data_IF_390658105908
#
_entry.id   IF_390658105908
#
_cell.length_a   1.000
_cell.length_b   1.000
_cell.length_c   1.000
_cell.angle_alpha   90.00
_cell.angle_beta   90.00
_cell.angle_gamma   90.00
#
_symmetry.space_group_name_H-M   'P 1'
#
loop_
_entity.id
_entity.type
_entity.pdbx_description
1 polymer ?
#
# COMPACT_ATOMS: atom_id res chain seq x y z
N UNK A 1 -19.96 -4.22 -33.28
CA UNK A 1 -21.53 -3.67 -33.53
C UNK A 1 -21.31 -3.19 -34.94
N UNK A 2 -20.76 -1.96 -35.37
CA UNK A 2 -20.64 -1.15 -36.29
C UNK A 2 -19.85 -2.22 -37.54
N UNK A 3 -18.84 -2.62 -37.32
CA UNK A 3 -18.02 -3.36 -38.23
C UNK A 3 -18.72 -4.90 -38.53
N UNK A 4 -19.69 -5.49 -37.74
CA UNK A 4 -20.46 -6.58 -37.65
C UNK A 4 -21.96 -6.01 -38.67
N UNK A 5 -22.45 -4.78 -38.51
CA UNK A 5 -23.42 -4.58 -39.42
C UNK A 5 -24.32 -4.65 -38.48
N UNK A 6 -24.22 -4.76 -37.15
CA UNK A 6 -25.59 -4.68 -36.16
C UNK A 6 -26.52 -3.61 -35.53
N UNK A 7 -25.49 -2.50 -36.21
CA UNK A 7 -25.97 -1.23 -35.65
C UNK A 7 -25.28 -0.15 -36.86
N UNK A 8 -26.25 0.77 -37.84
CA UNK A 8 -25.98 1.82 -38.67
C UNK A 8 -24.84 2.39 -37.96
N UNK A 9 -23.81 3.47 -38.49
CA UNK A 9 -22.69 4.04 -38.29
C UNK A 9 -23.10 4.84 -37.78
N UNK A 10 -24.31 5.99 -38.31
CA UNK A 10 -24.77 6.89 -38.28
C UNK A 10 -25.45 7.08 -36.84
N UNK A 11 -26.03 6.02 -36.19
CA UNK A 11 -26.26 5.81 -34.71
C UNK A 11 -25.14 5.25 -34.12
N UNK A 12 -24.04 4.92 -34.39
CA UNK A 12 -22.96 4.90 -33.37
C UNK A 12 -23.25 5.80 -32.13
N UNK A 13 -23.42 6.69 -32.24
CA UNK A 13 -23.02 7.62 -30.91
C UNK A 13 -24.37 7.99 -30.39
N UNK A 14 -25.47 7.43 -30.71
CA UNK A 14 -26.43 7.96 -29.99
C UNK A 14 -26.60 7.48 -28.57
N UNK A 15 -26.01 6.53 -28.14
CA UNK A 15 -26.00 6.09 -26.98
C UNK A 15 -25.27 7.38 -25.86
N UNK A 16 -23.67 7.86 -26.44
CA UNK A 16 -23.66 8.72 -25.44
C UNK A 16 -24.20 10.20 -25.57
N UNK A 17 -25.25 10.47 -26.05
CA UNK A 17 -26.63 11.27 -26.24
C UNK A 17 -27.54 10.99 -25.26
N UNK A 18 -27.70 9.49 -24.40
CA UNK A 18 -28.59 9.30 -23.75
C UNK A 18 -28.79 10.04 -22.22
N UNK A 19 -29.88 10.66 -21.32
CA UNK A 19 -29.96 11.31 -20.61
C UNK A 19 -29.35 10.78 -19.40
N UNK A 20 -29.38 9.17 -19.49
CA UNK A 20 -28.68 8.25 -18.67
C UNK A 20 -27.44 8.64 -18.26
N UNK A 21 -26.45 9.10 -19.77
CA UNK A 21 -25.19 8.87 -18.96
C UNK A 21 -24.63 10.54 -18.84
N UNK A 22 -25.48 11.51 -19.47
CA UNK A 22 -25.12 13.20 -18.74
C UNK A 22 -25.55 12.86 -17.08
N UNK A 23 -26.66 12.50 -16.98
CA UNK A 23 -26.88 12.61 -15.43
C UNK A 23 -25.75 11.87 -14.07
N UNK A 24 -25.36 10.46 -14.75
CA UNK A 24 -24.08 9.68 -14.61
C UNK A 24 -23.00 11.27 -14.26
N UNK A 25 -22.97 11.62 -15.60
CA UNK A 25 -21.20 12.35 -15.65
C UNK A 25 -21.77 13.70 -14.24
N UNK A 26 -22.71 14.28 -14.44
CA UNK A 26 -23.42 15.49 -13.06
C UNK A 26 -22.85 14.86 -11.98
N UNK A 27 -23.45 13.68 -11.47
CA UNK A 27 -23.57 13.36 -10.48
C UNK A 27 -22.27 13.27 -9.85
N UNK A 28 -21.01 12.40 -11.09
CA UNK A 28 -19.71 12.35 -10.61
C UNK A 28 -19.10 13.51 -10.40
N UNK A 29 -19.37 14.44 -10.87
CA UNK A 29 -18.98 15.95 -10.76
C UNK A 29 -19.52 16.38 -9.40
N UNK A 30 -20.88 16.49 -9.41
CA UNK A 30 -21.66 16.52 -7.75
C UNK A 30 -20.69 15.88 -6.57
N UNK A 31 -20.20 14.96 -6.86
CA UNK A 31 -19.48 14.06 -5.97
C UNK A 31 -18.18 14.49 -5.24
N UNK A 32 -17.14 14.98 -6.87
CA UNK A 32 -15.87 15.32 -6.60
C UNK A 32 -16.55 16.71 -5.96
N UNK A 33 -17.25 17.62 -6.26
CA UNK A 33 -17.69 18.92 -5.62
C UNK A 33 -17.68 18.82 -4.21
N UNK A 34 -18.58 17.86 -3.13
CA UNK A 34 -18.85 17.48 -2.40
C UNK A 34 -17.57 16.72 -1.09
N UNK A 35 -16.31 16.77 -2.45
CA UNK A 35 -14.94 15.80 -1.49
C UNK A 35 -14.55 17.35 -1.58
N UNK A 36 -14.34 18.03 -2.11
CA UNK A 36 -13.45 19.04 -2.23
C UNK A 36 -14.17 20.32 -1.20
N UNK A 37 -15.42 20.71 -0.87
CA UNK A 37 -16.05 21.40 -0.21
C UNK A 37 -15.38 20.83 1.59
N UNK A 38 -14.98 20.03 2.15
CA UNK A 38 -14.18 19.67 3.10
C UNK A 38 -14.75 18.88 3.66
N UNK A 39 -15.77 18.16 3.39
CA UNK A 39 -17.17 17.12 3.56
C UNK A 39 -15.68 16.15 4.58
N UNK A 40 -14.78 15.94 4.12
CA UNK A 40 -13.86 14.66 4.30
C UNK A 40 -13.09 15.25 5.94
N UNK A 41 -13.35 16.66 5.83
CA UNK A 41 -12.28 17.19 7.20
C UNK A 41 -13.78 17.10 8.43
N UNK A 42 -14.61 17.30 8.31
CA UNK A 42 -16.03 17.00 8.74
C UNK A 42 -16.10 15.92 9.15
N UNK A 43 -16.25 14.98 8.12
CA UNK A 43 -16.08 13.43 8.81
C UNK A 43 -14.98 12.92 9.93
N UNK A 44 -13.57 13.05 9.06
CA UNK A 44 -12.75 13.18 10.00
C UNK A 44 -12.87 13.74 11.11
N UNK A 45 -13.04 14.75 11.55
CA UNK A 45 -13.76 15.76 12.99
C UNK A 45 -14.60 14.62 14.03
N UNK A 46 -16.07 14.15 13.32
CA UNK A 46 -16.86 13.66 13.56
C UNK A 46 -16.52 12.19 14.60
N UNK A 47 -15.16 11.84 13.76
CA UNK A 47 -14.80 10.29 13.95
C UNK A 47 -13.52 10.38 14.96
N UNK A 48 -12.49 11.39 14.65
CA UNK A 48 -11.59 11.94 15.02
C UNK A 48 -11.31 12.61 16.14
N UNK A 49 -12.11 12.65 17.07
CA UNK A 49 -12.64 13.58 18.27
C UNK A 49 -13.29 13.08 19.22
N UNK A 50 -13.49 11.52 19.20
CA UNK A 50 -14.48 10.60 20.29
C UNK A 50 -12.96 9.47 20.21
N UNK A 51 -13.15 9.20 21.65
CA UNK A 51 -12.65 7.79 22.05
C UNK A 51 -13.99 6.74 21.76
N UNK A 52 -13.67 5.79 20.66
CA UNK A 52 -14.38 4.78 20.56
C UNK A 52 -13.76 3.42 20.61
N UNK A 53 -14.63 2.51 21.38
CA UNK A 53 -14.88 1.16 21.24
C UNK A 53 -14.47 0.64 20.18
N UNK A 54 -13.80 -1.08 19.75
CA UNK A 54 -13.73 -1.19 18.45
C UNK A 54 -14.99 -1.38 18.00
N UNK A 55 -16.00 -2.17 18.42
CA UNK A 55 -17.07 -2.50 18.19
C UNK A 55 -18.12 -1.26 17.51
N UNK A 56 -18.07 0.28 18.83
CA UNK A 56 -18.79 1.42 18.55
C UNK A 56 -18.19 2.05 17.10
N UNK A 57 -16.50 1.99 17.34
CA UNK A 57 -16.12 2.32 15.69
C UNK A 57 -16.53 1.85 14.58
N UNK A 58 -16.82 0.68 14.76
CA UNK A 58 -17.32 -0.20 13.41
C UNK A 58 -18.52 0.09 13.24
N UNK A 59 -19.27 -0.13 14.10
CA UNK A 59 -20.70 0.93 13.69
C UNK A 59 -20.78 2.00 12.94
N UNK A 60 -19.87 3.01 13.57
CA UNK A 60 -20.26 4.36 12.99
C UNK A 60 -19.61 4.75 11.62
N UNK A 61 -18.40 3.72 11.56
CA UNK A 61 -17.88 3.99 9.92
C UNK A 61 -18.78 3.00 9.07
N UNK A 62 -19.64 2.08 9.59
CA UNK A 62 -20.86 1.30 8.69
C UNK A 62 -22.00 2.97 8.28
N UNK A 63 -22.22 2.84 9.25
CA UNK A 63 -23.57 3.84 9.30
C UNK A 63 -22.98 5.25 8.39
N UNK A 64 -21.73 5.58 9.18
CA UNK A 64 -21.37 7.09 8.26
C UNK A 64 -21.22 6.79 6.51
N UNK A 65 -21.11 5.69 6.53
CA UNK A 65 -20.43 4.97 4.86
C UNK A 65 -21.59 4.79 4.24
N UNK A 66 -22.79 4.33 4.31
CA UNK A 66 -23.71 3.94 4.13
C UNK A 66 -24.54 5.68 4.06
N UNK A 67 -24.22 6.13 4.62
CA UNK A 67 -24.85 7.93 4.62
C UNK A 67 -24.43 8.78 3.46
N UNK A 68 -23.05 8.48 3.30
CA UNK A 68 -22.16 9.18 2.23
C UNK A 68 -22.77 8.62 1.07
N UNK A 69 -22.57 7.30 1.33
CA UNK A 69 -22.27 6.65 -0.41
C UNK A 69 -23.96 6.52 -1.13
N UNK A 70 -24.87 7.47 -0.11
CA UNK A 70 -26.33 7.27 -0.83
C UNK A 70 -26.70 9.13 -0.99
N UNK A 71 -25.22 9.73 -1.20
CA UNK A 71 -25.47 10.84 -1.56
C UNK A 71 -23.80 10.81 -2.78
N UNK A 72 -23.16 10.12 -2.85
CA UNK A 72 -21.88 10.49 -3.31
C UNK A 72 -21.78 8.89 -3.80
N UNK A 73 -20.88 8.47 -4.89
CA UNK A 73 -20.71 7.49 -5.54
C UNK A 73 -19.76 6.39 -4.83
N UNK A 74 -20.08 5.16 -4.82
CA UNK A 74 -19.70 4.50 -3.69
C UNK A 74 -18.07 4.23 -3.39
N UNK A 75 -17.17 4.73 -4.74
CA UNK A 75 -15.63 5.13 -4.90
C UNK A 75 -15.64 5.75 -3.97
N UNK A 76 -16.51 7.08 -4.39
CA UNK A 76 -15.75 8.28 -3.30
C UNK A 76 -16.09 8.41 -2.08
N UNK A 77 -17.29 7.87 -1.63
CA UNK A 77 -17.43 7.26 -0.32
C UNK A 77 -16.56 7.03 0.76
N UNK A 78 -15.64 5.82 -0.17
CA UNK A 78 -14.82 4.56 0.01
C UNK A 78 -13.29 5.71 0.16
N UNK A 79 -13.52 6.47 -0.87
CA UNK A 79 -11.46 7.31 -0.85
C UNK A 79 -11.57 8.69 0.39
N UNK A 80 -13.00 8.57 0.94
CA UNK A 80 -12.51 9.78 1.97
C UNK A 80 -12.63 9.08 3.30
N UNK A 81 -13.30 8.02 3.38
CA UNK A 81 -13.36 6.56 4.69
C UNK A 81 -12.11 6.00 4.97
N UNK A 82 -11.42 6.22 3.71
CA UNK A 82 -9.68 4.71 3.94
C UNK A 82 -9.10 5.70 4.18
N UNK A 83 -8.85 7.23 3.98
CA UNK A 83 -7.32 7.41 5.19
C UNK A 83 -7.61 7.90 6.01
N UNK A 84 -9.32 8.20 6.81
CA UNK A 84 -9.40 8.53 8.00
C UNK A 84 -9.73 7.01 9.12
N UNK A 85 -9.68 6.10 8.30
CA UNK A 85 -9.93 4.70 8.56
C UNK A 85 -8.49 3.89 9.72
N UNK A 86 -7.47 4.11 7.96
CA UNK A 86 -6.18 3.75 8.20
C UNK A 86 -5.28 4.93 9.53
N UNK A 87 -5.50 6.02 9.34
CA UNK A 87 -5.19 6.70 10.75
C UNK A 87 -5.98 6.71 12.05
N UNK A 88 -7.19 5.88 11.78
CA UNK A 88 -7.67 5.25 13.57
C UNK A 88 -6.87 4.25 13.89
N UNK A 89 -6.99 3.50 12.72
CA UNK A 89 -6.22 1.89 13.24
C UNK A 89 -5.12 2.18 13.47
N UNK A 90 -4.21 3.16 12.97
CA UNK A 90 -2.64 3.40 13.68
C UNK A 90 -2.59 3.77 14.67
N UNK A 91 -3.33 4.66 14.64
CA UNK A 91 -3.19 5.72 16.15
C UNK A 91 -3.88 4.57 17.35
N UNK A 92 -4.61 3.27 17.17
CA UNK A 92 -5.32 2.43 18.20
C UNK A 92 -4.65 1.17 18.00
N UNK A 93 -3.44 1.16 17.51
CA UNK A 93 -2.84 -0.29 17.19
C UNK A 93 -3.66 -1.48 16.89
N UNK A 94 -5.03 -0.99 16.46
CA UNK A 94 -6.02 -1.88 14.88
C UNK A 94 -5.67 -2.76 14.03
N UNK A 95 -5.63 -3.39 13.84
CA UNK A 95 -5.66 -4.26 12.36
C UNK A 95 -6.63 -3.92 11.25
N UNK A 96 -6.27 -3.19 10.24
CA UNK A 96 -6.97 -2.08 9.46
C UNK A 96 -7.80 -2.65 8.55
N UNK A 97 -7.72 -4.44 7.81
CA UNK A 97 -8.21 -5.34 7.32
C UNK A 97 -9.87 -5.56 8.09
N UNK A 98 -9.87 -5.37 9.40
CA UNK A 98 -10.77 -5.75 10.23
C UNK A 98 -12.17 -4.62 9.95
N UNK A 99 -11.60 -3.59 9.48
CA UNK A 99 -12.52 -2.27 8.82
C UNK A 99 -12.59 -1.69 7.72
N UNK A 100 -11.89 -2.30 6.95
CA UNK A 100 -11.62 -1.73 5.41
C UNK A 100 -12.64 -2.45 4.51
N UNK A 101 -12.69 -3.92 4.80
CA UNK A 101 -13.82 -5.08 4.23
C UNK A 101 -14.71 -4.67 4.56
N UNK A 102 -15.78 -4.35 6.03
CA UNK A 102 -17.13 -3.69 5.79
C UNK A 102 -17.42 -2.85 6.09
N UNK A 103 -16.48 -1.50 5.57
CA UNK A 103 -16.65 0.00 4.96
C UNK A 103 -16.89 -0.53 3.69
N UNK A 104 -15.80 -1.44 3.10
CA UNK A 104 -16.30 -1.37 1.39
C UNK A 104 -17.83 -1.86 1.29
N UNK A 105 -18.25 -2.99 1.78
CA UNK A 105 -19.51 -3.49 2.23
C UNK A 105 -20.50 -2.32 2.17
N UNK A 106 -20.06 -1.53 3.28
CA UNK A 106 -21.51 -0.77 3.83
C UNK A 106 -21.31 0.56 2.44
N UNK A 107 -20.30 0.93 1.85
CA UNK A 107 -20.58 1.92 0.57
C UNK A 107 -21.62 1.18 -0.25
N UNK A 108 -21.36 -0.03 -0.80
CA UNK A 108 -21.84 -0.45 -1.86
C UNK A 108 -23.52 -0.42 -1.44
N UNK A 109 -23.81 -1.34 -0.16
CA UNK A 109 -25.39 -0.60 0.52
C UNK A 109 -26.12 0.34 0.41
N UNK A 110 -25.24 1.26 1.04
CA UNK A 110 -25.21 3.23 0.72
C UNK A 110 -25.68 3.68 -0.27
N UNK A 111 -25.10 2.92 -1.77
CA UNK A 111 -25.36 3.37 -3.03
C UNK A 111 -27.02 2.71 -3.22
N UNK A 112 -27.46 1.72 -2.64
CA UNK A 112 -28.55 0.88 -3.14
C UNK A 112 -29.97 2.28 -3.17
N UNK A 113 -29.39 3.35 -1.86
CA UNK A 113 -30.73 3.56 -0.83
C UNK A 113 -31.55 5.12 -1.81
N UNK A 114 -30.53 5.46 -2.90
CA UNK A 114 -30.90 6.68 -3.78
C UNK A 114 -30.63 6.40 -5.56
N UNK A 115 -31.55 7.13 -6.23
CA UNK A 115 -31.30 6.98 -7.37
C UNK A 115 -30.25 7.42 -8.12
N UNK A 116 -29.29 8.01 -7.11
CA UNK A 116 -28.21 8.77 -8.03
C UNK A 116 -27.07 8.03 -6.81
N UNK A 117 -27.38 7.01 -6.21
CA UNK A 117 -25.75 6.66 -5.43
C UNK A 117 -25.29 5.31 -6.31
N UNK A 118 -25.95 4.30 -7.39
CA UNK A 118 -25.09 3.56 -8.27
C UNK A 118 -25.42 4.10 -9.62
N UNK A 119 -24.57 3.90 -10.60
CA UNK A 119 -24.92 4.01 -11.91
C UNK A 119 -26.52 3.17 -12.58
N UNK A 120 -26.39 1.67 -12.15
CA UNK A 120 -27.85 0.71 -12.58
C UNK A 120 -29.11 1.41 -11.76
N UNK A 121 -29.05 2.37 -10.72
CA UNK A 121 -30.64 2.79 -10.14
C UNK A 121 -30.86 4.05 -11.03
N UNK A 122 -29.57 4.58 -11.57
CA UNK A 122 -29.79 5.57 -13.00
C UNK A 122 -30.45 5.33 -14.15
N UNK A 123 -29.90 4.41 -14.52
CA UNK A 123 -30.35 3.73 -15.52
C UNK A 123 -31.62 2.83 -15.73
N UNK A 124 -32.14 2.36 -14.57
CA UNK A 124 -33.33 1.59 -14.53
C UNK A 124 -34.28 2.57 -14.09
N UNK A 125 -34.03 3.48 -13.66
CA UNK A 125 -34.92 4.51 -13.39
C UNK A 125 -35.22 5.54 -14.64
N UNK A 126 -34.22 5.46 -15.78
CA UNK A 126 -34.29 6.32 -17.01
C UNK A 126 -35.22 4.91 -18.39
N UNK A 127 -34.94 3.86 -17.76
CA UNK A 127 -35.82 3.03 -18.28
C UNK A 127 -37.29 2.96 -18.41
N UNK A 128 -37.09 3.08 -17.02
CA UNK A 128 -38.69 2.77 -16.42
C UNK A 128 -39.86 4.34 -17.08
N UNK A 129 -38.81 5.28 -16.74
CA UNK A 129 -39.40 6.46 -17.54
C UNK A 129 -39.92 6.22 -19.01
N UNK A 130 -39.05 5.04 -19.94
CA UNK A 130 -39.70 5.05 -21.26
C UNK A 130 -40.51 4.48 -21.46
N UNK A 131 -40.88 3.59 -20.59
CA UNK A 131 -42.35 2.33 -20.51
C UNK A 131 -43.28 2.93 -19.94
N UNK A 132 -43.22 3.85 -19.26
CA UNK A 132 -44.31 4.19 -17.93
C UNK A 132 -43.86 5.63 -17.93
N UNK A 133 -45.76 6.25 -18.15
CA UNK A 133 -45.44 7.85 -17.55
C UNK A 133 -45.25 7.99 -16.27
N UNK A 134 -44.17 7.64 -15.76
CA UNK A 134 -43.38 7.88 -13.96
C UNK A 134 -41.86 7.53 -14.02
N UNK A 135 -41.02 7.78 -13.75
CA UNK A 135 -39.43 7.40 -13.74
C UNK A 135 -39.50 6.80 -12.19
N UNK A 136 -38.68 6.90 -11.67
CA UNK A 136 -38.70 6.56 -9.99
C UNK A 136 -38.34 8.26 -9.54
N UNK A 137 -38.90 8.65 -8.43
CA UNK A 137 -38.76 9.80 -8.09
C UNK A 137 -37.25 9.42 -6.96
N UNK A 138 -36.57 10.24 -6.31
CA UNK A 138 -35.14 10.20 -6.05
C UNK A 138 -35.13 9.08 -4.89
N UNK A 139 -35.68 9.15 -3.68
CA UNK A 139 -35.89 8.45 -2.45
C UNK A 139 -36.42 7.01 -2.60
N UNK A 140 -37.23 6.68 -4.05
CA UNK A 140 -38.18 5.73 -3.85
C UNK A 140 -37.14 4.04 -3.81
N UNK A 141 -35.77 4.09 -4.22
CA UNK A 141 -35.25 3.26 -4.06
C UNK A 141 -34.66 3.26 -2.30
N UNK A 142 -35.28 3.95 -1.14
CA UNK A 142 -34.85 4.46 -0.32
C UNK A 142 -35.69 3.11 0.80
N UNK A 143 -37.37 3.03 0.18
CA UNK A 143 -37.89 2.11 1.02
C UNK A 143 -37.69 0.57 1.41
N UNK A 144 -36.88 0.43 0.03
CA UNK A 144 -36.38 -1.07 0.00
C UNK A 144 -34.55 -1.09 0.86
N UNK A 145 -34.02 0.09 -0.31
CA UNK A 145 -32.57 -0.16 0.09
C UNK A 145 -32.43 0.37 1.87
N UNK A 146 -33.07 1.11 2.55
CA UNK A 146 -32.56 1.36 4.08
C UNK A 146 -33.19 -0.03 4.58
N UNK A 147 -33.81 -0.36 4.84
CA UNK A 147 -34.21 -1.72 5.21
C UNK A 147 -32.79 -2.63 4.67
N UNK A 148 -32.77 -3.08 3.19
CA UNK A 148 -31.29 -3.52 3.43
C UNK A 148 -30.17 -3.17 4.00
N UNK A 149 -29.99 -2.21 4.17
CA UNK A 149 -28.75 -1.41 4.48
C UNK A 149 -28.85 -1.59 5.69
N UNK A 150 -30.08 -1.42 6.52
CA UNK A 150 -30.02 -1.60 8.09
C UNK A 150 -29.81 -3.29 8.37
N UNK A 151 -30.06 -3.97 7.70
CA UNK A 151 -30.15 -5.65 8.08
C UNK A 151 -28.54 -6.23 8.07
N UNK A 152 -28.35 -5.48 6.98
CA UNK A 152 -26.53 -5.55 5.81
C UNK A 152 -25.83 -5.05 7.13
N UNK A 153 -25.77 -3.84 7.44
CA UNK A 153 -24.74 -3.30 8.41
C UNK A 153 -24.84 -4.16 10.19
N UNK A 154 -26.51 -4.77 10.29
CA UNK A 154 -26.26 -5.75 11.58
C UNK A 154 -25.54 -6.61 11.72
N UNK A 155 -25.91 -7.22 10.64
CA UNK A 155 -25.06 -8.75 10.51
C UNK A 155 -23.55 -8.22 9.85
N UNK A 156 -23.23 -7.29 9.01
CA UNK A 156 -21.69 -6.91 8.85
C UNK A 156 -21.38 -6.64 10.61
N UNK A 157 -21.40 -6.27 11.41
CA UNK A 157 -21.38 -6.04 12.91
C UNK A 157 -21.13 -7.27 13.45
N UNK A 158 -22.23 -7.87 14.00
CA UNK A 158 -22.42 -8.63 14.34
C UNK A 158 -21.73 -10.64 14.26
N UNK A 159 -22.19 -10.56 12.99
CA UNK A 159 -21.27 -11.89 12.56
C UNK A 159 -20.11 -11.45 11.35
N UNK A 160 -20.71 -10.59 10.52
CA UNK A 160 -19.35 -10.44 9.56
C UNK A 160 -18.06 -10.17 10.17
N UNK A 161 -17.72 -9.38 11.13
CA UNK A 161 -16.67 -9.25 11.96
C UNK A 161 -16.13 -10.53 12.23
N UNK A 162 -16.46 -11.82 12.62
CA UNK A 162 -15.94 -13.27 12.61
C UNK A 162 -15.63 -13.64 12.02
N UNK A 163 -16.23 -13.50 10.30
CA UNK A 163 -15.63 -14.46 9.27
C UNK A 163 -13.90 -13.44 8.80
N UNK A 164 -13.87 -12.31 9.52
CA UNK A 164 -12.59 -11.66 8.52
C UNK A 164 -11.60 -12.39 9.36
N UNK A 165 -10.69 -13.34 8.38
CA UNK A 165 -9.68 -13.34 8.66
C UNK A 165 -8.07 -12.47 8.76
N UNK A 166 -7.60 -12.37 9.76
CA UNK A 166 -6.81 -11.21 10.35
C UNK A 166 -5.41 -12.15 9.30
N UNK A 167 -5.02 -11.47 8.99
CA UNK A 167 -3.10 -11.90 8.61
C UNK A 167 -2.68 -11.67 10.10
N UNK A 168 -1.63 -12.14 10.31
CA UNK A 168 -0.89 -12.13 11.93
C UNK A 168 0.30 -10.91 11.00
N UNK A 169 0.08 -9.97 11.46
CA UNK A 169 1.08 -8.27 11.90
C UNK A 169 1.72 -8.81 13.26
N UNK A 170 2.82 -10.06 12.82
CA UNK A 170 3.54 -10.70 13.87
C UNK A 170 5.19 -9.95 13.80
N UNK A 171 5.14 -8.65 13.38
CA UNK A 171 6.41 -8.09 13.47
C UNK A 171 6.57 -6.58 13.90
N UNK A 172 6.84 -6.22 14.53
CA UNK A 172 6.89 -4.92 15.32
C UNK A 172 7.60 -4.11 14.51
N UNK A 173 6.57 -2.73 13.63
CA UNK A 173 7.23 -1.84 12.54
C UNK A 173 6.54 -1.52 11.93
N UNK A 174 5.25 -0.09 11.28
CA UNK A 174 4.91 -0.06 10.34
C UNK A 174 5.74 -0.14 8.83
N UNK A 175 5.24 -1.43 8.69
CA UNK A 175 5.93 -1.96 7.07
C UNK A 175 4.79 -1.31 5.97
N UNK A 176 5.37 0.23 5.51
CA UNK A 176 4.72 1.01 4.98
C UNK A 176 3.99 0.31 3.84
N UNK A 177 4.40 -0.57 3.36
CA UNK A 177 3.82 -1.15 2.15
C UNK A 177 4.31 -2.73 2.32
N UNK A 178 3.52 -4.03 1.84
CA UNK A 178 3.65 -5.10 1.63
C UNK A 178 4.42 -5.73 0.72
N UNK A 179 6.04 -5.27 0.97
CA UNK A 179 7.11 -5.48 -0.14
C UNK A 179 7.62 -6.84 0.00
N UNK A 180 7.24 -8.13 -0.71
CA UNK A 180 7.97 -8.74 -0.97
C UNK A 180 9.12 -8.60 -1.54
N UNK A 181 10.24 -8.01 -1.34
CA UNK A 181 11.68 -8.54 -1.48
C UNK A 181 12.36 -6.88 -1.66
N UNK A 182 12.98 -6.45 -0.72
CA UNK A 182 14.38 -5.69 -0.62
C UNK A 182 15.62 -6.15 -1.45
N UNK A 183 16.28 -5.15 -1.63
CA UNK A 183 17.57 -5.87 -2.25
C UNK A 183 18.56 -5.62 -1.17
N UNK A 184 19.36 -6.45 -0.72
CA UNK A 184 20.11 -6.14 0.40
C UNK A 184 21.79 -6.84 -0.64
N UNK A 185 22.85 -6.27 -0.25
CA UNK A 185 24.63 -6.76 -0.23
C UNK A 185 24.51 -7.65 1.04
N UNK A 186 25.26 -8.46 0.66
CA UNK A 186 25.60 -9.70 2.10
C UNK A 186 27.01 -9.72 1.67
N UNK A 187 28.39 -9.54 2.25
CA UNK A 187 29.50 -10.35 2.36
C UNK A 187 29.39 -11.82 3.05
N UNK A 188 30.27 -12.68 1.84
CA UNK A 188 30.35 -14.31 2.79
C UNK A 188 31.43 -14.24 3.25
N UNK A 189 31.55 -14.18 4.84
CA UNK A 189 32.32 -14.31 5.88
C UNK A 189 33.44 -15.91 5.65
N UNK A 190 34.87 -15.83 6.09
CA UNK A 190 35.67 -16.35 5.92
C UNK A 190 35.17 -18.07 6.50
N UNK A 191 34.48 -17.79 7.64
CA UNK A 191 33.26 -18.81 8.24
C UNK A 191 31.95 -19.63 8.13
N UNK A 192 31.59 -19.16 6.99
CA UNK A 192 29.94 -19.69 6.12
C UNK A 192 29.91 -20.26 6.34
N UNK A 193 28.75 -21.04 6.89
CA UNK A 193 28.38 -22.31 6.72
C UNK A 193 28.07 -22.31 4.64
N UNK A 194 27.63 -21.55 3.86
CA UNK A 194 27.11 -21.40 2.93
C UNK A 194 28.24 -21.36 1.44
N UNK A 195 29.75 -21.50 2.27
CA UNK A 195 30.39 -21.64 1.53
C UNK A 195 30.92 -23.12 0.30
N UNK A 196 31.03 -22.68 -0.49
CA UNK A 196 31.06 -24.32 -1.72
C UNK A 196 29.25 -24.72 -1.87
N UNK A 197 28.37 -24.17 -1.05
CA UNK A 197 26.66 -24.86 -1.65
C UNK A 197 26.54 -23.81 -3.08
N UNK A 198 26.17 -24.72 -3.87
CA UNK A 198 24.80 -24.10 -5.22
C UNK A 198 24.29 -22.72 -4.43
N UNK A 199 24.12 -22.25 -5.47
CA UNK A 199 23.13 -20.83 -5.49
C UNK A 199 21.61 -21.53 -4.98
N UNK A 200 21.92 -22.75 -5.58
CA UNK A 200 19.89 -22.85 -5.71
C UNK A 200 20.15 -23.59 -4.64
N UNK A 201 21.00 -24.24 -3.66
CA UNK A 201 20.85 -24.94 -2.41
C UNK A 201 20.44 -23.71 -1.40
N UNK A 202 21.39 -22.66 -1.05
CA UNK A 202 21.50 -22.23 -0.28
C UNK A 202 20.02 -21.42 -0.69
N UNK A 203 19.33 -20.96 -1.63
CA UNK A 203 18.23 -20.30 -1.78
C UNK A 203 16.91 -21.46 -1.16
N UNK A 204 17.17 -22.99 -1.54
CA UNK A 204 16.03 -23.49 -0.69
C UNK A 204 16.21 -23.38 0.89
N UNK A 205 17.47 -23.12 1.06
CA UNK A 205 17.47 -22.77 3.10
C UNK A 205 17.59 -21.57 3.25
N UNK A 206 17.30 -20.65 2.63
CA UNK A 206 17.33 -19.01 2.97
C UNK A 206 15.59 -18.58 3.01
N UNK A 207 15.04 -19.51 1.68
CA UNK A 207 13.70 -19.49 1.76
C UNK A 207 12.83 -19.05 0.74
N UNK A 208 11.80 -19.40 0.14
CA UNK A 208 11.25 -19.17 -1.06
C UNK A 208 10.83 -17.88 -1.32
N UNK A 209 10.76 -17.16 -0.71
CA UNK A 209 10.82 -15.44 -0.59
C UNK A 209 12.33 -14.84 -1.36
N UNK A 210 13.38 -15.58 -0.80
CA UNK A 210 14.70 -15.44 -1.27
C UNK A 210 15.33 -15.58 -2.44
N UNK A 211 15.76 -14.60 -3.10
CA UNK A 211 16.20 -14.31 -4.71
C UNK A 211 18.03 -14.29 -5.15
N UNK A 212 18.76 -15.08 -5.27
CA UNK A 212 20.03 -14.22 -5.12
C UNK A 212 20.11 -13.79 -7.15
N UNK A 213 20.10 -12.01 -7.31
CA UNK A 213 20.18 -11.40 -8.01
C UNK A 213 21.75 -11.51 -9.04
N UNK A 214 22.63 -11.48 -8.44
CA UNK A 214 24.12 -11.58 -9.10
C UNK A 214 25.11 -11.19 -7.74
N UNK A 215 26.48 -11.36 -8.17
CA UNK A 215 27.54 -11.44 -7.36
C UNK A 215 28.10 -9.98 -7.99
N UNK A 216 28.57 -8.99 -6.75
CA UNK A 216 29.41 -7.90 -7.43
C UNK A 216 31.00 -8.28 -7.91
N UNK A 217 31.50 -7.53 -8.41
CA UNK A 217 32.64 -7.58 -9.49
C UNK A 217 33.52 -6.86 -8.75
N UNK A 218 34.96 -7.49 -8.97
CA UNK A 218 35.64 -6.13 -8.24
C UNK A 218 35.31 -4.48 -8.94
N UNK A 219 35.00 -4.35 -10.06
CA UNK A 219 35.01 -2.99 -10.91
C UNK A 219 33.61 -2.48 -10.28
N UNK A 220 32.80 -3.23 -8.99
CA UNK A 220 31.54 -2.66 -8.26
C UNK A 220 29.94 -3.20 -9.50
N UNK A 221 30.18 -3.61 -10.73
CA UNK A 221 29.04 -4.43 -11.88
C UNK A 221 28.74 -5.35 -11.37
N UNK A 222 27.29 -5.49 -10.93
CA UNK A 222 26.00 -6.72 -10.57
C UNK A 222 26.41 -7.87 -12.10
N UNK A 223 26.97 -8.81 -11.68
CA UNK A 223 27.02 -9.79 -12.84
C UNK A 223 25.91 -10.92 -12.12
N UNK A 224 24.96 -11.06 -13.28
CA UNK A 224 24.32 -12.06 -13.37
C UNK A 224 24.79 -13.30 -13.22
N UNK A 225 23.85 -14.68 -12.04
CA UNK A 225 24.66 -15.41 -11.96
C UNK A 225 23.97 -16.72 -12.25
N UNK A 226 24.43 -17.72 -12.63
CA UNK A 226 23.36 -19.11 -13.14
C UNK A 226 23.47 -19.70 -11.37
N UNK A 227 21.83 -20.65 -11.30
CA UNK A 227 21.71 -21.21 -9.85
C UNK A 227 22.80 -22.66 -9.64
N UNK A 228 23.93 -23.05 -10.64
CA UNK A 228 24.74 -23.97 -10.17
C UNK A 228 26.36 -23.28 -9.91
N UNK A 229 26.36 -21.97 -9.67
CA UNK A 229 27.67 -21.36 -9.13
C UNK A 229 27.57 -21.43 -7.61
N UNK A 230 28.78 -21.74 -7.55
CA UNK A 230 28.95 -22.11 -5.93
C UNK A 230 29.60 -20.38 -5.41
N UNK A 231 29.13 -20.73 -3.88
CA UNK A 231 29.45 -19.61 -3.40
C UNK A 231 31.11 -19.94 -2.88
N UNK A 232 31.78 -18.48 -2.54
CA UNK A 232 33.16 -18.40 -2.02
C UNK A 232 33.21 -17.42 -1.08
N UNK A 233 34.13 -17.31 -0.05
CA UNK A 233 34.42 -16.43 0.57
C UNK A 233 35.28 -15.42 0.33
N UNK A 234 34.69 -14.12 0.76
CA UNK A 234 34.51 -12.89 0.32
C UNK A 234 34.04 -12.08 -0.87
N UNK A 235 32.78 -13.27 -1.06
CA UNK A 235 32.07 -13.35 -2.40
C UNK A 235 30.98 -11.87 -1.70
N UNK A 236 30.62 -10.93 -2.30
CA UNK A 236 29.46 -10.24 -2.42
C UNK A 236 28.50 -10.35 -3.16
N UNK A 237 27.16 -10.76 -1.98
CA UNK A 237 26.20 -11.27 -3.00
C UNK A 237 24.94 -10.36 -3.11
N UNK A 238 24.18 -10.20 -3.89
CA UNK A 238 23.15 -9.17 -3.88
C UNK A 238 21.71 -9.81 -4.22
N UNK A 239 21.08 -10.23 -2.96
CA UNK A 239 20.27 -10.84 -2.54
C UNK A 239 18.78 -10.46 -2.33
N UNK A 240 17.54 -10.77 -3.24
CA UNK A 240 16.53 -10.07 -2.69
C UNK A 240 15.53 -10.70 -2.09
N UNK A 241 15.20 -10.12 -0.73
CA UNK A 241 14.67 -11.00 0.27
C UNK A 241 13.73 -10.13 1.10
N UNK A 242 12.65 -10.36 2.01
CA UNK A 242 12.02 -9.63 2.50
C UNK A 242 12.87 -9.47 3.91
N UNK A 243 12.14 -7.84 4.29
CA UNK A 243 13.44 -7.36 5.19
C UNK A 243 13.52 -8.27 6.86
N UNK A 244 12.02 -8.77 6.88
CA UNK A 244 12.03 -9.74 7.96
C UNK A 244 13.12 -11.14 8.08
N UNK A 245 13.54 -11.39 6.76
CA UNK A 245 14.42 -12.39 7.02
C UNK A 245 15.75 -12.58 6.99
N UNK A 246 15.96 -11.21 6.51
CA UNK A 246 17.72 -10.65 6.38
C UNK A 246 18.49 -11.06 7.37
N UNK A 247 17.89 -10.85 8.79
CA UNK A 247 18.76 -10.91 10.15
C UNK A 247 19.17 -12.70 10.35
N UNK A 248 17.74 -13.50 9.56
CA UNK A 248 17.74 -14.49 9.95
C UNK A 248 18.66 -15.69 9.21
N UNK A 249 18.86 -14.65 8.09
CA UNK A 249 19.62 -15.00 6.66
C UNK A 249 21.58 -14.91 7.27
N UNK A 250 21.51 -13.50 7.67
CA UNK A 250 22.62 -12.95 8.41
C UNK A 250 23.51 -13.58 9.29
N UNK A 251 22.55 -14.44 10.11
CA UNK A 251 22.89 -15.03 11.53
C UNK A 251 23.15 -16.77 11.32
N UNK A 252 22.41 -17.43 10.36
CA UNK A 252 22.20 -18.75 9.88
C UNK A 252 23.18 -18.93 8.89
N UNK A 253 23.79 -18.16 8.10
CA UNK A 253 24.75 -17.76 7.61
C UNK A 253 26.44 -17.82 7.48
N UNK A 254 26.17 -16.95 8.25
CA UNK A 254 27.14 -16.40 9.06
C UNK A 254 27.48 -15.25 7.82
N UNK A 255 27.07 -14.47 7.36
CA UNK A 255 27.23 -13.11 6.76
C UNK A 255 26.98 -12.04 7.30
N UNK A 256 27.94 -11.10 6.63
CA UNK A 256 28.34 -9.35 6.77
C UNK A 256 27.06 -8.89 5.97
N UNK A 257 26.95 -7.52 6.55
CA UNK A 257 26.49 -6.30 5.41
C UNK A 257 27.46 -5.77 5.22
N UNK A 258 28.54 -5.36 3.92
CA UNK A 258 29.71 -4.71 3.54
C UNK A 258 30.25 -3.68 4.33
N UNK A 259 31.11 -3.48 4.19
CA UNK A 259 31.49 -2.61 5.68
C UNK A 259 31.32 -0.50 4.42
N UNK A 260 31.32 -1.17 2.97
CA UNK A 260 30.98 -0.13 2.43
C UNK A 260 29.55 0.71 2.49
N UNK A 261 28.62 -0.32 3.09
CA UNK A 261 27.39 -0.08 3.52
C UNK A 261 26.99 0.77 5.28
N UNK A 262 28.33 0.45 5.84
CA UNK A 262 28.04 0.69 7.07
C UNK A 262 28.76 1.90 7.40
N UNK A 263 28.27 2.98 8.27
CA UNK A 263 28.69 3.83 8.96
C UNK A 263 29.24 4.12 10.28
N UNK A 264 28.81 2.44 10.97
CA UNK A 264 29.39 2.33 12.55
C UNK A 264 29.06 0.76 12.47
N UNK A 265 30.10 0.32 13.48
CA UNK A 265 29.74 -1.42 14.01
C UNK A 265 28.49 -1.28 15.16
N UNK A 266 27.57 -1.91 14.74
CA UNK A 266 26.67 -2.36 16.46
C UNK A 266 26.15 -3.63 15.62
N UNK A 267 25.97 -4.14 16.45
CA UNK A 267 25.19 -5.61 16.29
C UNK A 267 23.85 -5.60 16.80
N UNK A 268 23.53 -4.95 17.23
CA UNK A 268 21.85 -4.46 17.45
C UNK A 268 21.49 -3.54 16.74
N UNK A 269 21.40 -3.75 15.53
CA UNK A 269 20.29 -2.36 14.81
C UNK A 269 19.02 -2.24 14.77
N UNK A 270 18.49 -1.40 15.24
CA UNK A 270 17.02 -1.08 14.90
C UNK A 270 16.46 -0.81 13.17
N UNK A 271 15.22 -1.69 12.76
CA UNK A 271 15.03 -1.02 11.28
C UNK A 271 14.53 -0.14 11.71
N UNK A 272 14.53 0.74 10.50
CA UNK A 272 13.29 1.43 9.67
C UNK A 272 13.43 1.98 8.61
N UNK A 273 11.98 1.62 8.24
CA UNK A 273 11.43 2.08 6.54
C UNK A 273 11.33 3.48 6.37
N UNK A 274 12.05 4.17 5.59
CA UNK A 274 11.88 5.41 5.18
C UNK A 274 11.79 5.61 3.47
N UNK A 275 10.46 6.35 3.02
CA UNK A 275 10.32 6.57 1.87
C UNK A 275 10.94 7.78 1.32
N UNK A 276 11.27 8.16 0.54
CA UNK A 276 11.69 9.02 -0.57
C UNK A 276 10.59 10.17 -1.21
N UNK A 277 10.86 11.41 -0.33
CA UNK A 277 9.30 12.21 -0.60
C UNK A 277 9.92 12.88 -1.71
N UNK A 278 8.69 13.40 -2.66
CA UNK A 278 9.60 13.97 -3.84
C UNK A 278 10.41 16.09 -3.74
N UNK A 279 10.56 15.92 -2.03
CA UNK A 279 11.12 17.13 -2.27
C UNK A 279 12.50 16.47 -1.52
N UNK A 280 13.35 14.94 -1.69
CA UNK A 280 14.32 14.60 -0.67
C UNK A 280 15.55 15.44 -1.35
N UNK A 281 16.24 15.75 -0.72
CA UNK A 281 17.80 16.17 -1.43
C UNK A 281 18.40 14.79 -1.69
N UNK A 282 18.18 13.40 -1.18
CA UNK A 282 18.75 12.74 -1.96
C UNK A 282 18.59 12.15 -3.80
N UNK A 283 17.26 12.88 -4.13
CA UNK A 283 16.61 12.63 -5.50
C UNK A 283 17.72 13.01 -6.26
N UNK A 284 18.06 12.38 -7.47
CA UNK A 284 19.46 12.03 -8.35
C UNK A 284 20.62 12.15 -8.02
N UNK A 285 20.87 11.76 -6.78
CA UNK A 285 22.59 11.45 -6.18
C UNK A 285 22.24 10.29 -5.59
N UNK A 286 23.60 9.63 -5.32
CA UNK A 286 24.26 8.25 -5.13
C UNK A 286 24.74 8.36 -3.95
N UNK A 287 24.81 6.56 -3.50
CA UNK A 287 25.30 6.31 -2.06
C UNK A 287 25.72 7.03 -1.20
N UNK A 288 27.38 7.66 -1.89
CA UNK A 288 28.31 8.40 -1.36
C UNK A 288 27.69 9.84 -0.65
N UNK A 289 26.52 10.41 -1.21
CA UNK A 289 26.20 11.10 -0.81
C UNK A 289 25.22 11.29 0.42
N UNK A 290 24.28 10.30 0.45
CA UNK A 290 23.85 9.71 2.01
C UNK A 290 24.94 9.60 2.81
N UNK A 291 25.53 8.67 2.36
CA UNK A 291 26.82 8.21 3.46
C UNK A 291 27.31 9.61 4.53
N UNK A 292 27.40 10.48 3.58
CA UNK A 292 28.47 11.96 3.95
C UNK A 292 27.11 12.56 4.81
N UNK A 293 25.79 12.70 3.92
CA UNK A 293 24.54 12.77 5.33
C UNK A 293 24.20 12.20 5.99
N UNK A 294 24.43 10.95 6.14
CA UNK A 294 23.62 10.49 7.57
C UNK A 294 24.66 10.26 8.62
N UNK A 295 25.89 10.05 8.28
CA UNK A 295 27.22 10.08 9.40
C UNK A 295 26.53 9.29 10.13
N UNK A 296 27.61 7.91 10.39
CA UNK A 296 27.33 7.39 12.35
C UNK A 296 25.31 7.55 13.00
N UNK A 297 25.01 7.80 12.05
CA UNK A 297 23.53 7.63 12.19
C UNK A 297 22.36 6.63 11.99
N UNK A 298 22.57 6.83 10.04
CA UNK A 298 21.88 5.73 9.90
C UNK A 298 22.77 5.02 8.65
N UNK A 299 22.34 3.49 8.89
CA UNK A 299 23.05 2.84 7.71
C UNK A 299 22.07 2.38 6.80
N UNK A 300 22.47 2.17 5.65
CA UNK A 300 21.26 1.63 4.11
C UNK A 300 21.59 0.47 4.70
N UNK A 301 20.56 -0.21 4.56
CA UNK A 301 20.26 -2.11 4.75
C UNK A 301 20.03 -2.28 3.53
N UNK A 302 18.83 -1.67 3.14
CA UNK A 302 17.99 -2.06 1.99
C UNK A 302 17.61 -0.97 1.24
N UNK A 303 17.01 -1.40 -0.43
CA UNK A 303 16.72 -0.23 -1.05
C UNK A 303 15.04 -1.57 -2.00
N UNK A 304 14.25 -0.65 -2.22
CA UNK A 304 13.08 -1.09 -3.03
C UNK A 304 12.79 -0.44 -3.81
N UNK A 305 11.92 -0.13 -4.81
CA UNK A 305 11.81 0.51 -5.99
C UNK A 305 11.04 -0.16 -6.88
N UNK A 306 9.53 0.34 -7.12
CA UNK A 306 8.84 -0.26 -7.72
C UNK A 306 9.10 -0.49 -9.66
N UNK A 307 8.98 -1.97 -9.84
CA UNK A 307 9.16 -1.97 -11.56
C UNK A 307 10.72 -2.45 -11.86
N UNK A 308 11.94 -1.93 -10.72
CA UNK A 308 13.01 -2.11 -11.09
C UNK A 308 13.64 -3.18 -11.99
N UNK A 309 14.07 -3.45 -12.79
CA UNK A 309 15.09 -4.17 -13.09
C UNK A 309 16.78 -3.59 -12.79
N UNK A 310 17.17 -4.46 -11.69
CA UNK A 310 18.35 -3.89 -11.27
C UNK A 310 19.59 -4.32 -11.39
N UNK A 311 20.29 -3.86 -12.42
CA UNK A 311 21.55 -4.41 -12.74
C UNK A 311 22.75 -4.40 -12.13
N UNK A 312 22.91 -3.21 -11.38
CA UNK A 312 23.85 -2.45 -10.39
C UNK A 312 23.69 -2.67 -9.16
N UNK A 313 24.74 -2.43 -8.65
CA UNK A 313 25.21 -2.65 -6.77
C UNK A 313 24.66 -1.82 -6.01
N UNK A 314 23.77 -0.93 -4.71
CA UNK A 314 23.10 -0.40 -4.31
C UNK A 314 24.10 1.11 -4.17
N UNK A 315 25.47 0.55 -3.61
CA UNK A 315 26.08 2.24 -3.34
C UNK A 315 26.25 2.98 -5.09
N UNK A 316 26.18 2.07 -6.46
CA UNK A 316 26.05 3.35 -7.69
C UNK A 316 24.47 3.33 -8.19
N UNK A 317 23.48 2.59 -7.46
CA UNK A 317 22.14 3.38 -7.74
C UNK A 317 21.75 4.94 -7.39
N UNK A 318 21.39 5.57 -8.45
CA UNK A 318 20.79 6.65 -7.81
C UNK A 318 19.50 6.94 -7.43
N UNK A 319 19.32 7.45 -6.42
CA UNK A 319 18.15 7.42 -5.28
C UNK A 319 16.64 8.44 -6.28
N UNK A 320 15.72 7.63 -6.11
CA UNK A 320 14.28 8.36 -6.93
C UNK A 320 13.23 8.75 -5.55
N UNK A 321 12.42 9.66 -6.05
CA UNK A 321 11.22 9.47 -5.16
C UNK A 321 10.22 8.11 -5.26
N UNK A 322 9.71 8.33 -4.67
CA UNK A 322 9.01 6.74 -4.15
C UNK A 322 9.85 5.41 -3.69
N UNK A 323 11.47 5.37 -3.81
CA UNK A 323 11.53 4.60 -3.65
C UNK A 323 11.82 4.65 -2.06
N UNK A 324 11.80 2.98 -1.77
CA UNK A 324 11.59 2.73 0.58
C UNK A 324 13.47 2.11 0.67
N UNK A 325 13.78 2.91 1.39
CA UNK A 325 15.04 2.50 2.20
C UNK A 325 14.96 1.49 3.56
N UNK A 326 15.46 1.06 3.52
CA UNK A 326 15.15 0.06 4.79
C UNK A 326 17.07 0.81 5.04
N UNK A 327 16.75 1.28 6.37
CA UNK A 327 17.60 2.07 7.43
C UNK A 327 17.63 1.29 8.36
N UNK A 328 19.12 1.05 8.91
CA UNK A 328 19.76 0.23 10.44
C UNK A 328 20.18 1.79 11.01
N UNK A 329 19.31 1.72 12.27
CA UNK A 329 19.71 2.86 12.95
C UNK A 329 19.97 1.99 14.84
N UNK A 330 20.55 3.05 15.35
CA UNK A 330 21.06 2.37 16.91
C UNK A 330 20.29 2.42 17.56
N UNK A 331 19.16 3.94 17.72
CA UNK A 331 17.89 3.69 18.48
C UNK A 331 17.08 5.18 18.00
N UNK A 332 15.72 4.13 17.67
CA UNK A 332 14.41 4.96 16.96
C UNK A 332 14.62 5.93 17.94
N UNK A 333 14.50 6.36 19.25
CA UNK A 333 14.17 7.33 20.51
C UNK A 333 15.41 8.39 20.40
N UNK A 334 16.27 8.50 19.68
CA UNK A 334 17.39 9.58 19.87
C UNK A 334 16.29 10.61 18.73
N UNK A 335 16.70 11.69 19.32
CA UNK A 335 15.76 13.22 18.71
C UNK A 335 16.85 13.14 17.55
N UNK A 336 18.24 12.80 17.33
CA UNK A 336 19.13 12.74 16.03
C UNK A 336 18.55 12.49 14.80
N UNK A 337 17.74 11.10 15.02
CA UNK A 337 17.97 10.38 13.97
C UNK A 337 16.56 10.74 13.47
N UNK A 338 15.52 10.86 14.14
CA UNK A 338 14.50 11.74 13.66
C UNK A 338 14.64 12.77 13.13
N UNK A 339 15.33 13.95 13.25
CA UNK A 339 15.84 15.07 12.49
C UNK A 339 16.25 15.23 11.14
N UNK A 340 17.29 13.44 11.15
CA UNK A 340 17.81 13.62 10.19
C UNK A 340 17.37 12.93 8.68
N UNK A 341 16.35 12.03 9.38
CA UNK A 341 15.31 11.67 8.46
C UNK A 341 14.09 12.69 7.75
N UNK A 342 14.11 13.31 8.55
CA UNK A 342 13.80 14.82 7.86
C UNK A 342 14.32 15.88 7.30
N UNK A 343 15.54 15.52 7.54
CA UNK A 343 16.67 16.57 6.82
C UNK A 343 17.27 15.89 5.21
N UNK A 344 16.61 14.79 5.18
CA UNK A 344 17.10 14.12 3.98
C UNK A 344 15.56 14.07 3.55
N UNK A 345 14.42 14.48 3.77
CA UNK A 345 13.56 15.03 3.34
C UNK A 345 12.80 12.81 3.11
N UNK A 346 13.46 12.10 4.04
CA UNK A 346 12.70 10.64 4.31
C UNK A 346 11.20 10.95 5.16
N UNK A 347 10.30 9.76 4.48
CA UNK A 347 8.97 9.45 5.38
C UNK A 347 9.25 8.23 6.01
N UNK A 348 8.99 7.68 7.07
CA UNK A 348 9.07 6.97 7.79
C UNK A 348 7.56 6.34 8.26
#
# INVERSE_FOLDING_TARGET
LIILGVIPANQAFNGFAHPAVITVALVLIISQGLKNSGLTALVGKLIGGRTFTKFQFLICLLFIAAILSSFINNIGALAILLPITLNICQKMNWHPSRFLMPLAFACILGGMNTTIGTPPNIIISEYKSTISDSGFNFFDFSYVGLSVTILSILFIALIGNKFIQLRDDSTSGSSLIDLKGYLFEVEVNESSSAIGMTLSAFKKEAGEDTEVIGIVNENGGVKKVKNNLRIKAGQILVIKTPPDDISSILSVFDFSIPKELHSFDDDDLEEIEAMITPGSRLIGRKYDFFLKLAYEELNLLGLWRKGARYRTRLTRETFKAGDVLLLGIRDLDEEDVTNKIKHLGLMP
#
